data_IF_744150161053
#
_entry.id   IF_744150161053
#
_cell.length_a   1.000
_cell.length_b   1.000
_cell.length_c   1.000
_cell.angle_alpha   90.00
_cell.angle_beta   90.00
_cell.angle_gamma   90.00
#
_symmetry.space_group_name_H-M   'P 1'
#
loop_
_entity.id
_entity.type
_entity.pdbx_description
1 polymer ?
#
# COMPACT_ATOMS: atom_id res chain seq x y z
N UNK A 1 54.81 -29.68 -38.78
CA UNK A 1 53.43 -29.46 -37.55
C UNK A 1 52.27 -29.24 -37.51
N UNK A 2 51.23 -29.91 -37.85
CA UNK A 2 50.80 -30.71 -37.10
C UNK A 2 50.41 -30.43 -35.49
N UNK A 3 48.97 -30.54 -35.32
CA UNK A 3 48.60 -30.35 -34.06
C UNK A 3 47.99 -29.38 -33.46
N UNK A 4 46.82 -28.89 -33.02
CA UNK A 4 45.58 -29.79 -32.92
C UNK A 4 44.49 -28.59 -32.43
N UNK A 5 43.24 -28.90 -32.29
CA UNK A 5 42.80 -29.74 -31.62
C UNK A 5 42.04 -28.99 -30.47
N UNK A 6 41.21 -28.77 -29.89
CA UNK A 6 39.67 -29.04 -30.39
C UNK A 6 38.29 -28.21 -29.52
N UNK A 7 37.00 -28.04 -29.62
CA UNK A 7 36.46 -28.07 -28.85
C UNK A 7 36.42 -28.59 -27.29
N UNK A 8 35.57 -28.05 -26.35
CA UNK A 8 34.20 -27.79 -26.38
C UNK A 8 33.38 -27.63 -25.04
N UNK A 9 32.14 -26.62 -24.96
CA UNK A 9 31.58 -26.39 -23.63
C UNK A 9 31.60 -26.01 -22.34
N UNK A 10 30.91 -25.44 -22.00
CA UNK A 10 30.73 -24.83 -20.75
C UNK A 10 29.80 -23.56 -20.68
N UNK A 11 28.53 -23.59 -21.09
CA UNK A 11 27.13 -22.61 -20.64
C UNK A 11 27.79 -22.70 -18.93
N UNK A 12 27.29 -21.73 -18.81
CA UNK A 12 26.83 -21.08 -17.18
C UNK A 12 26.43 -19.77 -17.23
N UNK A 13 24.96 -19.40 -17.11
CA UNK A 13 24.49 -18.14 -16.66
C UNK A 13 24.64 -17.89 -15.81
N UNK A 14 25.19 -16.81 -14.98
CA UNK A 14 24.86 -16.00 -13.84
C UNK A 14 23.45 -15.84 -13.58
N UNK A 15 22.59 -16.57 -13.18
CA UNK A 15 21.34 -16.68 -11.72
C UNK A 15 20.46 -15.38 -12.11
N UNK A 16 19.69 -15.26 -12.73
CA UNK A 16 18.91 -14.17 -12.44
C UNK A 16 18.84 -13.79 -10.87
N UNK A 17 19.57 -12.85 -10.39
CA UNK A 17 18.64 -12.15 -9.22
C UNK A 17 17.53 -11.88 -9.21
N UNK A 18 16.66 -12.93 -9.39
CA UNK A 18 15.43 -12.24 -8.51
C UNK A 18 15.69 -11.51 -7.74
N UNK A 19 15.46 -10.01 -7.98
CA UNK A 19 15.03 -8.93 -6.85
C UNK A 19 13.82 -9.39 -6.00
N UNK A 20 13.73 -9.93 -5.14
CA UNK A 20 12.86 -10.41 -4.12
C UNK A 20 12.28 -8.76 -3.67
N UNK A 21 11.58 -7.71 -5.08
CA UNK A 21 11.33 -6.44 -4.06
C UNK A 21 10.56 -7.34 -2.89
N UNK A 22 11.18 -6.37 -1.84
CA UNK A 22 10.36 -6.52 -0.77
C UNK A 22 9.06 -5.41 -0.75
N UNK A 23 7.98 -6.11 -0.56
CA UNK A 23 6.80 -5.16 -1.15
C UNK A 23 6.78 -4.19 -0.68
N UNK A 24 7.12 -3.36 -1.27
CA UNK A 24 7.37 -1.77 -1.09
C UNK A 24 6.06 -1.44 -0.01
N UNK A 25 6.05 -1.03 1.41
CA UNK A 25 4.69 -0.47 1.64
C UNK A 25 4.41 -0.18 0.65
N UNK A 26 2.68 0.33 0.95
CA UNK A 26 1.97 0.74 0.39
C UNK A 26 2.45 2.47 0.72
N UNK A 27 2.59 3.18 -0.41
CA UNK A 27 2.64 4.09 -0.18
C UNK A 27 1.32 4.78 -0.44
N UNK A 28 1.00 5.46 0.50
CA UNK A 28 -0.86 6.31 0.59
C UNK A 28 -0.64 7.65 0.01
N UNK A 29 -1.64 8.11 -0.74
CA UNK A 29 -1.49 9.07 -1.19
C UNK A 29 -2.73 9.96 -0.19
N UNK A 30 -2.81 11.48 0.13
CA UNK A 30 -3.91 11.80 0.68
C UNK A 30 -4.18 13.07 0.28
N UNK A 31 -5.53 13.46 -0.20
CA UNK A 31 -6.16 15.20 -0.31
C UNK A 31 -7.21 15.44 0.67
N UNK A 32 -7.26 16.66 0.52
CA UNK A 32 -8.57 17.07 1.82
C UNK A 32 -8.70 18.51 0.91
N UNK A 33 -10.12 18.19 1.35
CA UNK A 33 -11.37 19.58 1.10
C UNK A 33 -11.71 20.66 2.70
N UNK A 34 -12.70 21.20 2.64
CA UNK A 34 -12.97 21.77 3.90
C UNK A 34 -13.92 21.10 5.15
N UNK A 35 -14.46 19.96 4.22
CA UNK A 35 -15.25 19.10 5.15
C UNK A 35 -14.11 17.62 5.58
N UNK A 36 -13.31 17.14 4.59
CA UNK A 36 -12.79 16.15 4.63
C UNK A 36 -11.56 15.53 4.38
N UNK A 37 -10.73 14.87 5.12
CA UNK A 37 -9.30 14.27 4.44
C UNK A 37 -9.93 12.86 3.37
N UNK A 38 -9.31 12.67 2.53
CA UNK A 38 -8.97 11.55 1.90
C UNK A 38 -7.95 10.59 1.87
N UNK A 39 -7.60 9.48 2.56
CA UNK A 39 -6.47 8.64 2.43
C UNK A 39 -6.68 7.52 1.27
N UNK A 40 -6.05 7.44 0.60
CA UNK A 40 -5.99 6.58 -0.96
C UNK A 40 -4.81 5.71 -0.78
N UNK A 41 -5.11 4.23 -0.31
CA UNK A 41 -4.25 3.11 -0.38
C UNK A 41 -4.67 2.55 -1.67
N UNK A 42 -3.32 2.18 -2.59
CA UNK A 42 -3.39 0.99 -3.63
C UNK A 42 -3.29 -0.31 -2.69
N UNK A 43 -4.77 -1.51 -3.16
CA UNK A 43 -4.33 -2.44 -2.67
C UNK A 43 -4.27 -3.44 -3.72
N UNK A 44 -3.57 -5.08 -3.62
CA UNK A 44 -3.75 -5.93 -4.72
C UNK A 44 -5.00 -6.32 -5.32
N UNK A 45 -4.71 -7.12 -5.51
CA UNK A 45 -6.09 -8.28 -6.84
C UNK A 45 -6.34 -9.29 -5.53
N UNK A 46 -7.57 -9.32 -5.20
CA UNK A 46 -7.62 -10.34 -3.79
C UNK A 46 -7.63 -10.08 -2.79
N UNK A 47 -7.52 -8.58 -2.43
CA UNK A 47 -7.85 -8.02 -1.39
C UNK A 47 -8.81 -8.10 -0.82
N UNK A 48 -9.72 -8.34 0.50
CA UNK A 48 -10.57 -8.73 1.69
C UNK A 48 -10.84 -7.37 2.40
N UNK A 49 -11.92 -7.51 2.89
CA UNK A 49 -12.28 -6.37 4.24
C UNK A 49 -11.60 -7.08 4.94
N UNK A 50 -11.70 -8.30 5.45
CA UNK A 50 -10.90 -8.80 6.49
C UNK A 50 -9.69 -8.58 6.40
N UNK A 51 -8.69 -8.61 5.60
CA UNK A 51 -7.47 -7.76 5.32
C UNK A 51 -7.29 -6.25 6.71
N UNK A 52 -8.27 -5.36 6.45
CA UNK A 52 -8.02 -3.80 6.93
C UNK A 52 -8.57 -3.85 8.59
N UNK A 53 -7.49 -3.41 9.13
CA UNK A 53 -7.59 -2.87 10.63
C UNK A 53 -7.88 -1.24 10.75
N UNK A 54 -8.84 -0.37 10.26
CA UNK A 54 -8.38 0.66 10.19
C UNK A 54 -9.37 1.13 11.68
N UNK A 55 -8.15 1.73 12.19
CA UNK A 55 -9.24 2.46 13.42
C UNK A 55 -8.63 4.20 13.16
N UNK A 56 -9.90 5.25 13.59
CA UNK A 56 -9.96 5.91 13.50
C UNK A 56 -10.30 6.64 15.38
N UNK A 57 -9.66 7.70 15.50
CA UNK A 57 -9.99 8.29 16.71
C UNK A 57 -9.83 9.52 16.53
N UNK A 58 -10.13 10.72 17.66
CA UNK A 58 -10.99 11.73 17.41
C UNK A 58 -9.62 13.02 16.90
N UNK A 59 -8.08 12.36 17.40
CA UNK A 59 -7.58 13.23 17.06
C UNK A 59 -6.26 11.68 16.35
N UNK A 60 -6.11 10.82 15.96
CA UNK A 60 -5.11 9.80 15.63
C UNK A 60 -5.88 8.51 14.43
N UNK A 61 -5.10 8.51 13.72
CA UNK A 61 -5.45 7.23 12.88
C UNK A 61 -4.24 6.14 12.71
N UNK A 62 -4.91 5.00 12.72
CA UNK A 62 -4.12 3.80 12.90
C UNK A 62 -4.80 2.90 11.61
N UNK A 63 -4.10 2.57 10.85
CA UNK A 63 -4.20 1.60 9.11
C UNK A 63 -3.25 0.67 9.22
N UNK A 64 -3.68 -0.54 8.80
CA UNK A 64 -3.17 -1.99 8.97
C UNK A 64 -3.96 -2.55 7.86
N UNK A 65 -2.86 -3.29 6.92
CA UNK A 65 -3.23 -3.96 5.77
C UNK A 65 -3.00 -5.24 6.05
N UNK A 66 -3.34 -5.96 5.99
CA UNK A 66 -2.80 -7.64 5.72
C UNK A 66 -2.03 -7.69 6.83
N UNK A 67 -1.74 -7.05 7.92
CA UNK A 67 -0.75 -6.87 9.15
C UNK A 67 -0.02 -6.42 8.41
N UNK A 68 0.29 -5.22 7.62
CA UNK A 68 1.28 -4.11 7.89
C UNK A 68 0.97 -3.13 8.05
N UNK A 69 1.64 -2.20 9.09
CA UNK A 69 1.19 -0.40 9.00
C UNK A 69 1.68 -0.08 7.94
N UNK A 70 0.44 0.80 7.59
CA UNK A 70 0.01 1.74 6.64
C UNK A 70 0.62 3.06 6.87
N UNK A 71 -0.23 3.53 8.06
CA UNK A 71 0.16 4.40 8.95
C UNK A 71 -0.38 4.73 10.24
N UNK A 72 0.27 5.15 11.37
CA UNK A 72 0.08 5.36 12.21
C UNK A 72 0.67 6.77 12.84
N UNK A 73 -0.30 7.67 13.56
CA UNK A 73 0.02 8.47 14.64
C UNK A 73 -1.00 9.66 14.73
N UNK A 74 -0.90 10.36 15.03
CA UNK A 74 -1.72 12.20 15.59
C UNK A 74 -2.26 13.12 13.87
N UNK A 75 -3.21 13.60 14.11
CA UNK A 75 -3.97 13.76 13.27
C UNK A 75 -3.65 15.22 13.18
N UNK A 76 -3.39 16.35 12.41
CA UNK A 76 -3.13 17.64 12.52
C UNK A 76 -4.42 18.61 13.20
N UNK A 77 -6.05 17.94 13.08
CA UNK A 77 -6.63 18.50 13.76
C UNK A 77 -7.42 17.42 13.84
N UNK A 78 -8.30 17.13 15.04
CA UNK A 78 -9.78 16.85 15.47
C UNK A 78 -10.42 16.37 13.91
N UNK A 79 -10.94 14.71 13.90
CA UNK A 79 -11.99 14.40 13.09
C UNK A 79 -12.85 13.67 14.08
N UNK A 80 -14.27 13.75 13.36
CA UNK A 80 -15.43 12.91 14.10
C UNK A 80 -15.64 11.15 13.41
N UNK A 81 -15.19 10.31 14.84
CA UNK A 81 -14.75 9.18 14.39
C UNK A 81 -16.24 7.78 13.48
N UNK A 82 -16.99 9.04 14.35
CA UNK A 82 -18.64 8.11 13.85
C UNK A 82 -19.60 8.66 12.26
N UNK A 83 -18.90 9.79 11.92
CA UNK A 83 -18.90 10.18 10.42
C UNK A 83 -17.88 9.60 9.87
N UNK A 84 -16.65 9.45 10.45
CA UNK A 84 -15.60 9.14 9.43
C UNK A 84 -15.57 7.45 8.78
N UNK A 85 -15.06 6.97 7.92
CA UNK A 85 -15.73 5.65 7.30
C UNK A 85 -14.25 5.40 6.49
N UNK A 86 -13.81 4.24 5.94
CA UNK A 86 -13.63 3.32 4.81
C UNK A 86 -14.26 2.52 3.77
N UNK A 87 -13.76 2.86 2.43
CA UNK A 87 -14.54 1.88 1.45
C UNK A 87 -13.29 1.58 0.28
N UNK A 88 -14.02 0.68 -0.43
CA UNK A 88 -13.02 -0.39 -1.31
C UNK A 88 -13.63 0.55 -2.46
N UNK A 89 -12.83 0.94 -3.53
CA UNK A 89 -13.19 1.81 -4.50
C UNK A 89 -12.65 1.12 -5.99
N UNK A 90 -12.72 1.16 -7.03
CA UNK A 90 -12.24 1.24 -8.20
C UNK A 90 -11.67 1.86 -9.07
N UNK A 91 -10.45 2.41 -9.39
CA UNK A 91 -10.41 4.08 -10.27
C UNK A 91 -9.26 3.01 -11.25
N UNK A 92 -9.40 3.21 -12.52
CA UNK A 92 -8.64 2.92 -13.58
C UNK A 92 -8.14 1.88 -13.42
N UNK A 93 -8.70 0.61 -13.57
CA UNK A 93 -8.57 -0.85 -12.94
C UNK A 93 -7.76 -0.83 -12.08
N UNK A 94 -7.35 -0.15 -10.89
CA UNK A 94 -6.78 -0.17 -9.57
C UNK A 94 -7.83 -0.34 -9.05
N UNK A 95 -7.72 -1.62 -7.81
CA UNK A 95 -8.42 -0.88 -6.62
C UNK A 95 -7.92 -0.47 -5.47
N UNK A 96 -8.72 0.82 -5.35
CA UNK A 96 -8.02 1.44 -3.69
C UNK A 96 -9.01 1.13 -2.41
N UNK A 97 -8.13 1.29 -1.22
CA UNK A 97 -8.90 1.47 0.15
C UNK A 97 -8.77 2.96 -0.08
N UNK A 98 -9.75 3.58 0.74
CA UNK A 98 -10.41 5.33 0.75
C UNK A 98 -10.68 5.26 2.25
N UNK A 99 -10.23 5.72 3.00
CA UNK A 99 -10.44 6.47 4.41
C UNK A 99 -10.58 8.12 4.21
N UNK A 100 -12.53 8.04 4.73
CA UNK A 100 -12.74 9.39 4.60
C UNK A 100 -12.91 9.46 6.35
N UNK A 101 -11.96 10.37 6.20
CA UNK A 101 -12.18 11.26 7.74
C UNK A 101 -12.90 12.80 7.56
N UNK A 102 -13.66 12.57 8.61
CA UNK A 102 -15.28 13.54 8.56
C UNK A 102 -14.27 14.46 9.47
N UNK A 103 -13.62 15.61 9.25
CA UNK A 103 -13.54 17.36 10.25
C UNK A 103 -14.38 17.39 11.13
N UNK A 104 -13.95 17.49 12.57
CA UNK A 104 -14.80 18.05 13.37
C UNK A 104 -15.01 19.58 13.36
N UNK A 105 -16.53 19.58 13.17
CA UNK A 105 -16.95 20.97 13.32
C UNK A 105 -16.65 21.79 14.77
N UNK A 106 -15.53 22.40 14.52
CA UNK A 106 -14.83 23.27 15.73
C UNK A 106 -16.29 24.44 16.42
#
# INVERSE_FOLDING_TARGET
SHGGGGALRGAAAPVRLSRMAKPEAPVYDWAQNDMEVLVKVPVPEGFRKGDVQCKVQRASLRLTIAGNEICCGELAKEVDPDESSWSLESEAGMRLLVVTLTKALA
#
